data_IF_932791532446
#
_entry.id   IF_932791532446
#
_cell.length_a   1.000
_cell.length_b   1.000
_cell.length_c   1.000
_cell.angle_alpha   90.00
_cell.angle_beta   90.00
_cell.angle_gamma   90.00
#
_symmetry.space_group_name_H-M   'P 1'
#
loop_
_entity.id
_entity.type
_entity.pdbx_description
1 polymer ?
#
# COMPACT_ATOMS: atom_id res chain seq x y z
N UNK A 1 21.01 -13.96 -38.41
CA UNK A 1 21.95 -13.76 -37.26
C UNK A 1 20.60 -13.51 -36.19
N UNK A 2 20.19 -13.97 -35.42
CA UNK A 2 19.14 -14.28 -34.72
C UNK A 2 19.07 -12.88 -34.18
N UNK A 3 17.72 -12.28 -34.43
CA UNK A 3 17.27 -11.13 -33.52
C UNK A 3 17.23 -11.44 -32.13
N UNK A 4 18.09 -11.46 -31.27
CA UNK A 4 18.16 -11.38 -29.49
C UNK A 4 17.53 -9.89 -29.45
N UNK A 5 15.68 -9.98 -29.22
CA UNK A 5 14.90 -9.08 -28.75
C UNK A 5 15.21 -9.26 -27.23
N UNK A 6 16.55 -8.27 -27.15
CA UNK A 6 16.88 -8.01 -25.67
C UNK A 6 16.14 -7.64 -25.22
N UNK A 7 15.22 -7.68 -23.83
CA UNK A 7 14.19 -7.78 -22.72
C UNK A 7 15.02 -6.40 -22.06
N UNK A 8 14.71 -5.35 -21.73
CA UNK A 8 15.10 -4.42 -21.49
C UNK A 8 15.99 -4.72 -19.75
N UNK A 9 17.39 -4.85 -19.45
CA UNK A 9 17.49 -5.53 -18.14
C UNK A 9 16.49 -4.57 -17.23
N UNK A 10 15.64 -5.46 -16.11
CA UNK A 10 14.44 -4.68 -15.33
C UNK A 10 15.63 -3.99 -14.56
N UNK A 11 15.08 -2.55 -13.99
CA UNK A 11 16.22 -1.35 -13.52
C UNK A 11 16.47 -1.66 -12.30
N UNK A 12 17.54 -1.33 -11.40
CA UNK A 12 18.32 -1.46 -10.69
C UNK A 12 17.45 -0.97 -9.50
N UNK A 13 16.73 -0.04 -9.41
CA UNK A 13 15.45 0.45 -8.68
C UNK A 13 14.85 -0.53 -8.24
N UNK A 14 14.06 -1.12 -9.29
CA UNK A 14 12.99 -2.20 -9.42
C UNK A 14 13.53 -3.75 -8.21
N UNK A 15 14.48 -4.19 -8.91
CA UNK A 15 15.16 -5.37 -8.54
C UNK A 15 15.37 -4.79 -6.85
N UNK A 16 16.05 -3.41 -6.46
CA UNK A 16 16.10 -3.39 -4.91
C UNK A 16 14.80 -3.30 -4.13
N UNK A 17 14.35 -2.77 -5.18
CA UNK A 17 12.64 -2.59 -3.83
C UNK A 17 12.20 -4.30 -4.10
N UNK A 18 12.11 -5.02 -5.23
CA UNK A 18 11.49 -6.65 -5.26
C UNK A 18 12.55 -7.19 -3.67
N UNK A 19 13.66 -6.95 -3.86
CA UNK A 19 14.55 -7.75 -2.71
C UNK A 19 14.19 -7.17 -1.22
N UNK A 20 13.85 -6.02 -1.36
CA UNK A 20 13.73 -5.72 -0.07
C UNK A 20 12.57 -5.87 0.62
N UNK A 21 11.35 -6.32 -0.79
CA UNK A 21 10.14 -6.67 -0.31
C UNK A 21 10.06 -8.22 0.15
N UNK A 22 10.84 -9.05 -0.83
CA UNK A 22 10.31 -10.33 -0.38
C UNK A 22 11.20 -10.68 0.82
N UNK A 23 12.78 -9.30 1.45
CA UNK A 23 13.36 -9.81 2.74
C UNK A 23 12.42 -9.51 4.00
N UNK A 24 11.57 -8.43 3.88
CA UNK A 24 10.39 -7.29 4.77
C UNK A 24 9.52 -8.87 4.64
N UNK A 25 9.21 -9.62 4.07
CA UNK A 25 7.79 -10.67 3.90
C UNK A 25 8.49 -11.46 4.80
N UNK A 26 10.06 -12.36 4.43
CA UNK A 26 10.38 -13.13 4.88
C UNK A 26 11.01 -12.88 6.67
N UNK A 27 11.24 -11.83 6.66
CA UNK A 27 11.20 -11.14 8.37
C UNK A 27 10.10 -11.15 9.14
N UNK A 28 9.16 -10.86 8.76
CA UNK A 28 7.37 -10.36 9.17
C UNK A 28 6.99 -12.11 9.29
N UNK A 29 7.25 -13.11 8.19
CA UNK A 29 6.75 -14.68 8.72
C UNK A 29 7.94 -14.78 10.09
N UNK A 30 9.23 -14.36 10.03
CA UNK A 30 10.35 -15.24 10.87
C UNK A 30 9.33 -14.39 12.51
N UNK A 31 9.54 -13.31 12.49
CA UNK A 31 8.46 -13.08 13.13
C UNK A 31 7.59 -13.31 14.23
N UNK A 32 6.55 -13.65 12.84
CA UNK A 32 5.35 -14.23 13.22
C UNK A 32 5.66 -16.01 13.81
N UNK A 33 6.52 -16.46 13.15
CA UNK A 33 6.51 -17.76 13.26
C UNK A 33 7.31 -17.96 14.98
N UNK A 34 8.03 -16.67 15.56
CA UNK A 34 8.54 -16.87 16.83
C UNK A 34 7.66 -16.82 17.97
N UNK A 35 7.10 -15.84 17.63
CA UNK A 35 5.66 -15.38 18.47
C UNK A 35 4.54 -16.59 18.46
N UNK A 36 4.52 -17.45 17.42
CA UNK A 36 3.63 -18.33 17.35
C UNK A 36 4.21 -19.74 17.75
N UNK A 37 5.78 -19.81 18.22
CA UNK A 37 5.85 -21.17 18.33
C UNK A 37 6.97 -21.28 19.75
N UNK A 38 7.98 -19.88 20.16
CA UNK A 38 8.79 -19.89 20.63
C UNK A 38 8.38 -18.62 22.35
N UNK A 39 7.13 -18.33 22.16
CA UNK A 39 6.18 -17.87 23.29
C UNK A 39 6.27 -18.84 24.25
N UNK A 40 5.58 -18.28 25.73
CA UNK A 40 5.80 -19.47 27.02
C UNK A 40 4.00 -19.75 26.59
N UNK A 41 3.46 -18.82 25.58
CA UNK A 41 2.03 -19.07 25.97
C UNK A 41 1.36 -19.05 24.29
N UNK A 42 2.61 -19.80 23.31
CA UNK A 42 2.43 -20.16 21.80
C UNK A 42 1.33 -21.20 21.48
N UNK A 43 0.82 -22.09 22.56
CA UNK A 43 0.09 -22.80 22.45
C UNK A 43 -1.50 -22.15 21.89
N UNK A 44 -1.85 -21.34 22.97
CA UNK A 44 -2.87 -20.41 23.47
C UNK A 44 -3.55 -19.86 22.13
N UNK A 45 -1.97 -18.56 21.49
CA UNK A 45 -1.84 -17.76 20.84
C UNK A 45 -1.96 -18.35 19.09
N UNK A 46 -1.59 -19.96 19.38
CA UNK A 46 -1.75 -20.39 17.63
C UNK A 46 -3.66 -20.96 17.43
N UNK A 47 -3.72 -21.66 18.56
CA UNK A 47 -5.29 -21.34 18.62
C UNK A 47 -5.94 -20.96 17.80
N UNK A 48 -5.72 -19.20 18.16
CA UNK A 48 -6.51 -18.33 18.48
C UNK A 48 -6.23 -17.32 16.72
N UNK A 49 -4.98 -17.58 16.56
CA UNK A 49 -4.26 -16.55 15.49
C UNK A 49 -4.50 -17.68 13.59
N UNK A 50 -5.30 -18.83 14.10
CA UNK A 50 -5.42 -19.65 12.87
C UNK A 50 -6.90 -19.11 12.52
N UNK A 51 -7.24 -18.44 13.33
CA UNK A 51 -9.36 -17.91 13.20
C UNK A 51 -8.94 -16.67 11.97
N UNK A 52 -9.62 -16.93 10.49
CA UNK A 52 -9.13 -15.76 9.80
C UNK A 52 -9.37 -14.03 10.05
N UNK A 53 -10.13 -14.02 11.19
CA UNK A 53 -9.99 -12.45 11.67
C UNK A 53 -9.50 -11.96 12.33
N UNK A 54 -8.07 -13.09 12.93
CA UNK A 54 -6.61 -12.34 13.37
C UNK A 54 -6.05 -12.36 12.36
N UNK A 55 -5.47 -13.91 11.38
CA UNK A 55 -4.35 -13.91 10.04
C UNK A 55 -4.90 -12.74 8.69
N UNK A 56 -6.10 -12.54 8.89
CA UNK A 56 -6.25 -11.90 7.03
C UNK A 56 -5.94 -10.72 7.35
N UNK A 57 -6.37 -9.74 8.30
CA UNK A 57 -6.08 -8.49 8.60
C UNK A 57 -4.08 -7.90 8.94
N UNK A 58 -3.26 -9.42 9.25
CA UNK A 58 -2.68 -9.42 9.32
C UNK A 58 -1.32 -9.36 8.14
N UNK A 59 -1.91 -10.55 7.33
CA UNK A 59 -1.67 -10.43 6.04
C UNK A 59 -1.51 -9.27 5.19
N UNK A 60 -2.67 -9.07 5.45
CA UNK A 60 -3.09 -7.41 4.62
C UNK A 60 -2.12 -6.49 4.84
N UNK A 61 -2.08 -6.00 6.33
CA UNK A 61 -1.01 -5.24 7.18
C UNK A 61 0.23 -5.14 6.57
N UNK A 62 0.88 -6.83 6.12
CA UNK A 62 2.24 -7.34 5.72
C UNK A 62 1.93 -6.37 4.05
N UNK A 63 1.21 -6.93 3.65
CA UNK A 63 0.98 -6.26 2.26
C UNK A 63 0.91 -5.34 2.11
N UNK A 64 0.21 -4.15 2.38
CA UNK A 64 -0.05 -2.79 2.70
C UNK A 64 1.04 -2.18 3.15
N UNK A 65 2.48 -2.03 4.20
CA UNK A 65 3.14 -1.74 4.54
C UNK A 65 4.05 -2.12 3.59
N UNK A 66 4.52 -3.47 2.70
CA UNK A 66 5.42 -3.92 1.78
C UNK A 66 5.23 -3.28 0.04
N UNK A 67 4.21 -2.54 0.17
CA UNK A 67 3.75 -1.45 -1.26
C UNK A 67 4.55 -0.25 -0.72
N UNK A 68 3.85 0.25 0.49
CA UNK A 68 4.32 1.14 0.57
C UNK A 68 5.86 1.60 0.65
N UNK A 69 6.58 0.49 1.26
CA UNK A 69 7.78 0.44 1.30
C UNK A 69 8.68 0.04 -0.45
N UNK A 70 8.20 -0.61 -0.74
CA UNK A 70 8.46 -1.80 -2.17
C UNK A 70 8.16 0.32 -3.38
N UNK A 71 7.30 0.86 -3.10
CA UNK A 71 7.14 2.02 -4.11
C UNK A 71 8.22 3.02 -3.68
N UNK A 72 8.39 3.45 -1.91
CA UNK A 72 9.62 4.29 -1.38
C UNK A 72 10.60 3.86 -1.94
N UNK A 73 11.18 2.48 -1.85
CA UNK A 73 12.27 2.43 -2.25
C UNK A 73 12.67 2.40 -3.86
N UNK A 74 11.88 1.76 -4.43
CA UNK A 74 11.67 2.47 -6.06
C UNK A 74 11.98 3.36 -6.41
N UNK A 75 10.80 4.52 -6.02
CA UNK A 75 10.99 5.81 -6.13
C UNK A 75 12.24 6.42 -5.72
N UNK A 76 13.03 6.38 -4.38
CA UNK A 76 13.81 7.51 -3.91
C UNK A 76 15.20 6.68 -4.67
N UNK A 77 15.39 5.33 -4.99
CA UNK A 77 16.21 5.18 -6.27
C UNK A 77 16.37 5.55 -7.22
N UNK A 78 14.77 5.22 -8.21
CA UNK A 78 14.86 5.79 -8.97
C UNK A 78 15.39 7.44 -9.65
N UNK A 79 14.65 8.31 -8.73
CA UNK A 79 14.74 10.06 -8.71
C UNK A 79 16.48 9.90 -8.72
N UNK A 80 17.43 9.16 -7.86
CA UNK A 80 18.49 9.27 -7.42
C UNK A 80 19.69 9.30 -8.66
N UNK A 81 18.90 7.93 -9.68
CA UNK A 81 19.55 7.25 -10.72
C UNK A 81 19.45 8.74 -11.95
N UNK A 82 18.34 9.16 -12.07
CA UNK A 82 18.06 10.27 -12.62
C UNK A 82 18.41 11.73 -12.55
N UNK A 83 18.72 12.24 -11.22
CA UNK A 83 19.38 12.97 -10.71
C UNK A 83 20.84 13.04 -11.43
N UNK A 84 21.52 11.72 -11.13
CA UNK A 84 22.83 11.33 -11.74
C UNK A 84 22.99 11.08 -13.24
N UNK A 85 21.67 11.09 -14.00
CA UNK A 85 21.57 10.79 -15.53
C UNK A 85 22.26 9.38 -15.53
N UNK A 86 22.56 8.62 -14.69
CA UNK A 86 22.89 7.18 -14.43
C UNK A 86 21.63 5.96 -14.76
N UNK A 87 21.63 4.48 -15.31
CA UNK A 87 21.31 3.47 -15.38
C UNK A 87 21.09 2.57 -14.32
N UNK A 88 22.86 3.18 -13.27
CA UNK A 88 23.64 2.36 -12.56
C UNK A 88 24.31 2.82 -11.47
N UNK A 89 25.03 1.81 -10.71
CA UNK A 89 26.25 2.11 -9.96
C UNK A 89 26.83 1.32 -9.83
N UNK A 90 28.23 1.28 -9.42
CA UNK A 90 29.46 0.89 -9.42
C UNK A 90 29.37 -0.44 -8.27
N UNK A 91 28.80 -0.48 -7.42
CA UNK A 91 29.29 -1.40 -6.52
C UNK A 91 27.84 -1.78 -5.92
N UNK A 92 26.75 -2.66 -7.23
CA UNK A 92 25.38 -2.84 -7.08
C UNK A 92 25.27 -3.83 -5.65
N UNK A 93 25.93 -4.56 -5.27
CA UNK A 93 25.99 -5.44 -4.31
C UNK A 93 26.02 -5.16 -2.70
N UNK A 94 26.91 -3.75 -2.72
CA UNK A 94 27.12 -3.12 -1.66
C UNK A 94 25.91 -2.28 -1.40
N UNK A 95 25.51 -1.85 -2.17
CA UNK A 95 23.83 -1.06 -2.26
C UNK A 95 23.23 -1.54 -1.48
N UNK A 96 22.94 -2.72 -2.01
CA UNK A 96 21.83 -4.12 -1.51
C UNK A 96 22.00 -4.77 0.14
N UNK A 97 23.29 -4.74 0.15
CA UNK A 97 23.73 -4.99 1.54
C UNK A 97 23.27 -4.31 2.69
N UNK A 98 23.89 -2.65 2.42
CA UNK A 98 23.28 -2.24 3.30
C UNK A 98 22.42 -1.31 3.22
N UNK A 99 21.24 -1.46 2.30
CA UNK A 99 19.92 -0.99 1.92
C UNK A 99 18.85 -2.13 2.67
N UNK A 100 19.27 -3.55 2.45
CA UNK A 100 18.69 -4.68 3.49
C UNK A 100 19.11 -4.97 4.50
N UNK A 101 20.26 -4.18 5.28
CA UNK A 101 20.64 -4.34 6.38
C UNK A 101 19.78 -3.31 7.41
N UNK A 102 20.27 -1.88 6.98
CA UNK A 102 19.57 -0.90 7.42
C UNK A 102 17.90 -1.10 7.56
N UNK A 103 17.55 -1.90 6.52
CA UNK A 103 15.55 -2.03 6.09
C UNK A 103 15.16 -2.64 7.75
N UNK A 104 16.16 -3.69 7.66
CA UNK A 104 16.36 -4.60 8.98
C UNK A 104 15.88 -4.19 10.25
N UNK A 105 16.77 -3.50 10.76
CA UNK A 105 17.26 -2.34 11.55
C UNK A 105 16.34 -1.66 12.41
N UNK A 106 15.61 -0.77 10.90
CA UNK A 106 14.61 -0.09 10.83
C UNK A 106 13.39 -0.70 11.33
N UNK A 107 13.16 -1.95 10.72
CA UNK A 107 12.02 -2.58 11.08
C UNK A 107 11.84 -3.44 12.39
N UNK A 108 13.28 -3.65 12.70
CA UNK A 108 13.30 -4.09 13.94
C UNK A 108 13.06 -3.10 14.94
N UNK A 109 13.32 -2.13 14.76
CA UNK A 109 13.29 -1.03 15.61
C UNK A 109 11.59 -0.27 15.68
N UNK A 110 11.07 -0.68 14.73
CA UNK A 110 9.80 0.00 14.77
C UNK A 110 8.86 -1.23 15.53
N UNK A 111 9.46 -2.62 15.17
CA UNK A 111 8.87 -3.21 16.02
C UNK A 111 8.59 -3.31 17.24
N UNK A 112 9.60 -3.33 17.60
CA UNK A 112 10.40 -3.00 19.22
C UNK A 112 9.45 -1.72 19.83
N UNK A 113 9.59 -0.86 19.23
CA UNK A 113 8.68 0.43 19.41
C UNK A 113 7.08 0.12 19.91
N UNK A 114 6.61 -0.25 18.67
CA UNK A 114 5.13 -0.68 18.49
C UNK A 114 4.65 -1.88 19.36
N UNK A 115 5.50 -2.81 19.81
CA UNK A 115 5.65 -3.55 21.19
C UNK A 115 5.51 -2.56 22.57
N UNK A 116 6.37 -2.22 22.54
CA UNK A 116 6.30 -0.84 23.51
C UNK A 116 5.31 -0.78 23.90
N UNK A 117 4.88 0.49 22.83
CA UNK A 117 3.40 1.14 22.69
C UNK A 117 2.16 0.62 22.75
N UNK A 118 2.14 -0.74 22.56
CA UNK A 118 0.61 -1.48 23.01
C UNK A 118 0.87 -2.23 23.93
N UNK A 119 1.93 -2.45 24.72
CA UNK A 119 2.09 -2.41 26.07
C UNK A 119 1.79 -1.64 27.26
N UNK A 120 1.62 -0.46 26.64
CA UNK A 120 1.18 0.64 27.38
C UNK A 120 -0.03 1.01 27.33
N UNK A 121 -0.65 0.66 26.09
CA UNK A 121 -1.85 1.06 25.96
C UNK A 121 -2.90 0.19 26.72
N UNK A 122 -2.60 -1.28 26.77
CA UNK A 122 -2.76 -2.06 27.26
C UNK A 122 -2.91 -2.14 28.73
N UNK A 123 -1.82 -1.44 29.39
CA UNK A 123 -1.81 -1.24 30.78
C UNK A 123 -2.84 -0.01 31.09
N UNK A 124 -2.67 0.97 30.19
CA UNK A 124 -3.40 2.40 30.18
C UNK A 124 -5.12 1.83 30.52
N UNK A 125 -5.52 0.86 29.60
CA UNK A 125 -6.90 0.52 29.35
C UNK A 125 -7.36 -0.21 30.36
N UNK A 126 -6.65 -1.09 30.73
CA UNK A 126 -6.92 -1.61 32.20
C UNK A 126 -7.18 -0.59 33.23
N UNK A 127 -6.28 0.48 33.56
CA UNK A 127 -6.45 1.21 34.51
C UNK A 127 -7.51 1.99 34.51
N UNK A 128 -7.82 2.14 33.08
CA UNK A 128 -8.92 3.71 33.37
C UNK A 128 -10.12 3.24 32.72
N UNK A 129 -10.49 1.42 32.53
CA UNK A 129 -11.77 1.47 32.32
C UNK A 129 -12.68 2.10 30.57
N UNK A 130 -11.62 1.65 29.77
CA UNK A 130 -11.77 2.85 28.58
C UNK A 130 -13.17 1.89 28.09
N UNK A 131 -13.82 3.01 27.47
CA UNK A 131 -14.70 2.35 26.45
C UNK A 131 -14.15 1.51 24.83
N UNK A 132 -14.78 0.50 24.42
CA UNK A 132 -13.67 -0.48 23.32
C UNK A 132 -13.57 0.49 22.66
N UNK A 133 -14.49 1.30 21.60
CA UNK A 133 -14.17 2.72 20.87
C UNK A 133 -12.96 3.23 20.75
N UNK A 134 -12.33 3.79 22.38
CA UNK A 134 -10.87 4.38 22.24
C UNK A 134 -9.70 3.55 22.20
N UNK A 135 -10.01 2.59 22.43
CA UNK A 135 -8.77 1.40 22.33
C UNK A 135 -8.94 0.63 20.55
N UNK A 136 -9.75 0.81 20.48
CA UNK A 136 -10.09 0.80 18.33
C UNK A 136 -9.46 1.75 18.07
N UNK A 137 -10.18 3.30 18.53
CA UNK A 137 -9.04 4.24 17.85
C UNK A 137 -7.84 4.72 17.83
N UNK A 138 -7.37 4.33 19.34
CA UNK A 138 -5.86 3.92 19.31
C UNK A 138 -5.23 3.35 18.77
N UNK A 139 -5.30 2.36 18.61
CA UNK A 139 -5.14 1.24 17.56
C UNK A 139 -4.82 1.33 16.19
N UNK A 140 -6.07 2.02 15.77
CA UNK A 140 -5.68 3.08 14.29
C UNK A 140 -4.50 3.75 14.36
N UNK A 141 -4.54 4.52 15.03
CA UNK A 141 -3.52 5.53 15.12
C UNK A 141 -1.90 4.60 15.03
N UNK A 142 -1.76 3.62 16.24
CA UNK A 142 -0.63 2.54 16.20
C UNK A 142 -0.30 1.90 14.69
N UNK A 143 -1.44 1.74 13.88
CA UNK A 143 -1.07 1.20 12.97
C UNK A 143 -0.57 2.37 11.69
N UNK A 144 -0.92 3.21 12.02
CA UNK A 144 -1.14 4.35 10.45
C UNK A 144 0.73 5.10 11.44
N UNK A 145 1.02 4.92 12.32
CA UNK A 145 2.25 5.32 13.19
C UNK A 145 3.58 4.43 12.61
N UNK A 146 2.95 3.15 12.88
CA UNK A 146 4.12 2.27 12.05
C UNK A 146 4.14 2.14 10.99
N UNK A 147 3.38 2.13 10.07
CA UNK A 147 3.32 2.62 8.49
C UNK A 147 4.33 3.58 7.89
N UNK A 148 3.95 4.42 8.70
CA UNK A 148 4.61 5.72 8.56
C UNK A 148 6.14 5.98 8.56
N UNK A 149 6.26 5.07 10.11
CA UNK A 149 7.99 4.76 10.31
C UNK A 149 8.58 3.99 9.66
N UNK A 150 8.14 3.05 9.11
CA UNK A 150 8.55 2.29 8.01
C UNK A 150 9.04 2.78 6.70
N UNK A 151 7.98 3.54 6.43
CA UNK A 151 8.28 4.49 4.76
C UNK A 151 9.40 5.47 4.96
N UNK A 152 9.28 5.96 6.63
CA UNK A 152 10.08 6.94 6.64
C UNK A 152 11.86 6.02 6.84
N UNK A 153 11.49 4.95 7.69
CA UNK A 153 13.21 4.17 7.47
C UNK A 153 13.56 3.39 6.52
N UNK A 154 12.45 3.17 5.24
CA UNK A 154 13.06 2.96 4.13
C UNK A 154 13.72 3.64 3.22
N UNK A 155 12.91 5.01 3.39
CA UNK A 155 13.59 6.23 2.33
C UNK A 155 14.79 6.50 2.98
N UNK A 156 15.21 6.65 4.86
CA UNK A 156 16.34 7.05 5.38
C UNK A 156 17.29 5.31 4.92
N UNK A 157 17.31 4.68 4.98
CA UNK A 157 17.76 2.95 4.49
C UNK A 157 18.41 3.72 3.25
N UNK A 158 17.84 3.82 2.07
CA UNK A 158 17.78 4.03 0.94
C UNK A 158 18.90 5.06 0.44
N UNK A 159 18.68 6.43 1.21
CA UNK A 159 19.07 7.61 1.43
C UNK A 159 20.95 7.69 1.54
N UNK A 160 21.35 6.40 3.00
CA UNK A 160 22.21 6.15 3.44
C UNK A 160 22.94 5.29 2.52
N UNK A 161 22.15 4.23 1.98
CA UNK A 161 23.01 3.05 0.98
C UNK A 161 23.62 4.04 -0.23
N UNK A 162 22.42 5.18 -0.50
CA UNK A 162 22.82 5.88 -2.03
C UNK A 162 24.17 6.64 -1.61
N UNK A 163 24.26 7.05 -0.39
CA UNK A 163 25.72 7.83 -0.25
C UNK A 163 27.05 7.08 0.11
N UNK A 164 26.75 5.73 0.28
CA UNK A 164 28.08 4.87 0.09
C UNK A 164 28.45 4.24 -1.27
N UNK A 165 28.07 4.72 -2.56
CA UNK A 165 28.15 4.16 -3.72
C UNK A 165 28.56 5.36 -4.29
N UNK A 166 28.96 4.91 -5.69
CA UNK A 166 29.02 5.95 -6.84
C UNK A 166 28.33 5.30 -8.09
N UNK A 167 27.82 6.83 -8.94
CA UNK A 167 27.00 6.68 -9.83
C UNK A 167 28.17 5.40 -11.07
N UNK A 168 27.48 4.61 -11.62
CA UNK A 168 28.09 3.99 -12.78
C UNK A 168 28.42 4.94 -14.10
N UNK A 169 29.15 4.46 -14.94
CA UNK A 169 30.07 5.42 -16.12
C UNK A 169 28.75 5.36 -17.19
N UNK A 170 28.19 4.11 -16.75
CA UNK A 170 27.01 4.66 -18.45
C UNK A 170 25.97 5.70 -18.44
N UNK A 171 26.19 6.25 -18.80
CA UNK A 171 25.31 7.52 -19.23
C UNK A 171 23.97 7.22 -19.62
N UNK A 172 22.62 7.98 -19.41
CA UNK A 172 21.41 7.81 -19.43
C UNK A 172 20.86 7.25 -18.26
N UNK A 173 20.04 8.48 -17.44
CA UNK A 173 19.32 8.20 -16.86
C UNK A 173 17.91 6.96 -16.84
N UNK A 174 17.43 6.05 -16.22
CA UNK A 174 16.34 5.82 -16.49
C UNK A 174 14.82 6.15 -16.95
N UNK A 175 14.35 6.21 -18.32
CA UNK A 175 12.93 6.48 -18.73
C UNK A 175 11.61 6.28 -17.69
N UNK A 176 11.11 7.15 -16.87
CA UNK A 176 9.68 6.88 -16.44
C UNK A 176 8.93 7.41 -17.43
N UNK A 177 8.41 5.45 -17.28
CA UNK A 177 7.31 5.46 -18.59
C UNK A 177 5.65 5.78 -17.70
N UNK A 178 4.71 6.14 -19.16
CA UNK A 178 3.35 5.67 -18.74
C UNK A 178 2.89 4.37 -17.66
N UNK A 179 3.48 3.29 -18.12
CA UNK A 179 3.33 2.22 -17.24
C UNK A 179 3.93 2.36 -15.98
N UNK A 180 5.23 2.74 -15.47
CA UNK A 180 5.85 2.81 -14.09
C UNK A 180 4.62 3.91 -13.67
N UNK A 181 3.97 5.25 -13.88
CA UNK A 181 2.61 5.82 -13.33
C UNK A 181 2.01 5.04 -13.32
N UNK A 182 1.27 4.53 -14.48
CA UNK A 182 -0.26 3.90 -14.09
C UNK A 182 0.34 3.01 -12.77
N UNK A 183 1.56 1.87 -12.44
CA UNK A 183 1.88 0.66 -11.39
C UNK A 183 1.76 1.46 -10.09
N UNK A 184 2.48 2.74 -10.43
CA UNK A 184 2.69 4.01 -8.60
C UNK A 184 0.96 4.28 -8.28
N UNK A 185 0.63 4.64 -8.80
CA UNK A 185 -1.02 5.24 -9.11
C UNK A 185 -1.88 4.02 -8.30
N UNK A 186 -1.89 3.11 -9.33
CA UNK A 186 -2.60 1.66 -8.82
C UNK A 186 -2.20 1.08 -7.24
N UNK A 187 -1.10 1.18 -7.35
CA UNK A 187 -0.12 0.39 -5.81
C UNK A 187 -0.30 1.57 -4.56
N UNK A 188 -0.74 2.72 -5.05
CA UNK A 188 -1.02 3.57 -4.25
C UNK A 188 -2.45 3.13 -3.63
N UNK A 189 -3.56 3.00 -4.36
CA UNK A 189 -4.93 2.63 -4.52
C UNK A 189 -5.15 1.86 -3.34
N UNK A 190 -4.45 0.64 -4.09
CA UNK A 190 -4.09 -0.42 -3.45
C UNK A 190 -3.50 -0.75 -1.43
N UNK A 191 -2.84 -0.12 -1.74
CA UNK A 191 -2.14 0.47 -0.23
C UNK A 191 -3.03 1.09 0.77
N UNK A 192 -3.57 2.07 -0.03
CA UNK A 192 -4.91 2.82 0.61
C UNK A 192 -6.19 1.87 1.14
N UNK A 193 -6.33 0.69 0.15
CA UNK A 193 -7.49 0.17 0.16
C UNK A 193 -7.32 -0.65 1.41
N UNK A 194 -5.97 -1.64 1.37
CA UNK A 194 -5.82 -2.35 1.87
C UNK A 194 -5.50 -1.85 3.43
N UNK A 195 -5.29 -0.76 4.08
CA UNK A 195 -5.24 0.12 5.18
C UNK A 195 -6.44 0.90 5.56
N UNK A 196 -7.66 1.06 5.26
CA UNK A 196 -9.21 1.27 5.04
C UNK A 196 -9.60 -0.47 5.33
N UNK A 197 -9.63 -0.96 4.81
CA UNK A 197 -9.92 -2.85 5.12
C UNK A 197 -9.42 -3.03 6.22
N UNK A 198 -7.89 -2.49 6.70
CA UNK A 198 -7.77 -3.56 7.81
C UNK A 198 -8.32 -2.34 9.15
N UNK A 199 -8.79 -1.31 8.82
CA UNK A 199 -9.19 -0.37 9.88
C UNK A 199 -10.37 -0.89 10.21
N UNK A 200 -11.97 -1.14 9.43
CA UNK A 200 -12.99 -1.38 9.12
C UNK A 200 -12.85 -2.55 9.26
N UNK A 201 -12.21 -3.60 9.13
CA UNK A 201 -12.42 -5.14 9.88
C UNK A 201 -11.86 -5.08 11.03
N UNK A 202 -11.10 -4.38 12.10
CA UNK A 202 -10.45 -4.24 13.04
C UNK A 202 -11.84 -4.10 14.22
N UNK A 203 -12.69 -2.91 13.47
CA UNK A 203 -14.02 -2.53 14.12
C UNK A 203 -15.51 -3.20 13.91
N UNK A 204 -15.63 -4.09 12.98
CA UNK A 204 -16.53 -4.85 12.58
C UNK A 204 -16.47 -6.07 12.88
N UNK A 205 -15.06 -6.51 13.45
CA UNK A 205 -14.70 -7.71 14.12
C UNK A 205 -14.98 -7.48 15.35
N UNK A 206 -14.82 -6.55 16.16
CA UNK A 206 -15.33 -6.50 17.58
C UNK A 206 -16.73 -6.24 17.53
N UNK A 207 -18.05 -6.50 16.64
CA UNK A 207 -19.24 -6.53 16.29
C UNK A 207 -19.53 -7.71 16.04
N UNK A 208 -19.49 -8.69 15.01
CA UNK A 208 -19.74 -9.57 14.67
C UNK A 208 -18.54 -10.70 14.49
N UNK A 209 -18.79 -11.76 14.90
CA UNK A 209 -17.84 -12.73 15.24
C UNK A 209 -17.80 -13.99 14.23
N UNK A 210 -19.07 -13.61 13.37
CA UNK A 210 -19.40 -15.19 12.24
C UNK A 210 -19.39 -15.05 10.63
N UNK A 211 -17.82 -14.79 10.91
CA UNK A 211 -17.92 -14.31 9.10
C UNK A 211 -16.63 -15.19 8.84
N UNK A 212 -16.96 -16.34 7.71
CA UNK A 212 -16.30 -17.38 7.21
C UNK A 212 -14.98 -17.26 6.37
N UNK A 213 -13.79 -17.68 5.95
CA UNK A 213 -13.02 -17.28 5.66
C UNK A 213 -13.12 -16.93 4.34
N UNK A 214 -14.34 -17.40 3.27
CA UNK A 214 -14.45 -17.45 1.97
C UNK A 214 -15.10 -15.76 2.03
N UNK A 215 -15.61 -15.02 2.96
CA UNK A 215 -16.00 -13.76 3.05
C UNK A 215 -14.50 -12.75 3.56
N UNK A 216 -13.53 -13.31 4.24
CA UNK A 216 -12.35 -12.96 4.23
C UNK A 216 -11.29 -12.63 3.05
N UNK A 217 -11.47 -14.07 2.22
CA UNK A 217 -10.83 -14.30 1.22
C UNK A 217 -11.34 -12.73 0.44
N UNK A 218 -12.17 -13.22 -0.26
CA UNK A 218 -13.12 -12.07 -0.90
C UNK A 218 -13.01 -10.51 -1.07
N UNK A 219 -12.81 -10.17 0.48
CA UNK A 219 -12.93 -8.56 0.60
C UNK A 219 -11.38 -8.38 1.33
N UNK A 220 -10.68 -9.12 1.32
CA UNK A 220 -9.07 -8.93 1.44
C UNK A 220 -7.96 -9.10 0.73
N UNK A 221 -8.27 -9.91 0.01
CA UNK A 221 -7.63 -10.46 -1.14
C UNK A 221 -7.91 -10.19 -2.54
N UNK A 222 -8.84 -10.84 -2.93
CA UNK A 222 -9.58 -10.69 -4.36
C UNK A 222 -10.21 -9.49 -4.43
N UNK A 223 -10.88 -8.69 -3.87
CA UNK A 223 -11.33 -7.47 -4.17
C UNK A 223 -10.36 -6.70 -4.77
N UNK A 224 -9.35 -6.36 -3.10
CA UNK A 224 -7.81 -5.88 -3.53
C UNK A 224 -7.28 -5.96 -4.82
N UNK A 225 -6.83 -6.98 -4.94
CA UNK A 225 -6.29 -7.36 -6.57
C UNK A 225 -6.83 -6.71 -8.09
N UNK A 226 -8.52 -7.23 -8.16
CA UNK A 226 -9.13 -6.68 -8.80
C UNK A 226 -9.31 -5.04 -8.81
N UNK A 227 -8.91 -4.66 -7.66
CA UNK A 227 -9.32 -2.79 -8.10
C UNK A 227 -8.14 -2.71 -8.44
N UNK A 228 -7.12 -3.06 -7.85
CA UNK A 228 -5.47 -2.58 -8.21
C UNK A 228 -5.55 -2.58 -9.97
N UNK A 229 -5.69 -4.31 -10.42
CA UNK A 229 -6.18 -4.35 -11.61
C UNK A 229 -7.15 -3.27 -12.41
N UNK A 230 -7.49 -3.07 -12.30
CA UNK A 230 -8.81 -2.41 -12.97
C UNK A 230 -8.53 -0.75 -13.07
N UNK A 231 -7.75 -0.29 -11.87
CA UNK A 231 -7.36 0.91 -11.41
C UNK A 231 -5.81 1.22 -12.25
N UNK A 232 -5.09 0.20 -12.51
CA UNK A 232 -3.34 0.45 -13.17
C UNK A 232 -4.22 0.16 -14.36
N UNK A 233 -5.14 -0.35 -15.59
CA UNK A 233 -5.57 -0.70 -16.60
C UNK A 233 -6.12 0.76 -17.08
N UNK A 234 -6.64 0.92 -16.29
CA UNK A 234 -7.66 2.82 -16.34
C UNK A 234 -6.81 3.85 -16.54
N UNK A 235 -5.96 3.91 -15.43
CA UNK A 235 -4.51 4.71 -15.22
C UNK A 235 -3.62 4.47 -16.28
N UNK A 236 -3.31 3.05 -16.96
CA UNK A 236 -2.79 3.16 -17.62
C UNK A 236 -3.33 3.86 -19.38
N UNK A 237 -4.59 3.48 -19.71
CA UNK A 237 -5.64 3.87 -20.70
C UNK A 237 -5.94 5.53 -20.80
N UNK A 238 -5.77 6.10 -19.36
CA UNK A 238 -5.96 7.68 -19.32
C UNK A 238 -4.87 8.56 -19.43
N UNK A 239 -3.40 8.39 -18.35
CA UNK A 239 -2.12 9.19 -18.58
C UNK A 239 -1.58 9.42 -19.96
N UNK A 240 -1.41 10.19 -19.86
CA UNK A 240 -0.47 11.19 -21.42
C UNK A 240 0.43 10.52 -21.56
N UNK A 241 0.94 10.35 -22.85
CA UNK A 241 2.13 9.99 -23.44
C UNK A 241 2.80 11.33 -24.32
N UNK A 242 4.07 11.64 -23.91
CA UNK A 242 5.09 11.60 -22.55
C UNK A 242 4.67 12.26 -21.40
N UNK A 243 5.18 11.52 -20.07
CA UNK A 243 4.28 11.96 -18.82
C UNK A 243 5.06 13.18 -18.22
N UNK A 244 6.06 14.01 -18.74
CA UNK A 244 6.40 15.23 -18.31
C UNK A 244 7.42 15.01 -17.59
N UNK A 245 8.29 16.06 -17.41
CA UNK A 245 9.42 15.84 -16.00
C UNK A 245 9.76 15.17 -14.67
N UNK A 246 8.40 15.62 -14.02
CA UNK A 246 7.86 15.25 -12.47
C UNK A 246 6.94 14.48 -12.37
N UNK A 247 7.04 13.33 -12.70
CA UNK A 247 6.05 11.79 -13.03
C UNK A 247 5.83 11.44 -12.02
N UNK A 248 6.65 11.04 -10.95
CA UNK A 248 6.40 9.92 -9.95
C UNK A 248 5.48 10.86 -9.35
N UNK A 249 5.87 12.15 -8.09
CA UNK A 249 5.03 12.43 -7.20
C UNK A 249 3.58 12.52 -7.46
N UNK A 250 3.91 13.13 -8.99
CA UNK A 250 2.16 13.11 -9.52
C UNK A 250 1.55 11.74 -9.66
N UNK A 251 1.95 10.79 -10.24
CA UNK A 251 1.18 9.67 -9.81
C UNK A 251 1.09 8.78 -9.05
N UNK A 252 1.70 9.31 -7.40
CA UNK A 252 1.32 8.67 -6.35
C UNK A 252 -0.12 9.63 -5.61
N UNK A 253 0.02 11.25 -6.15
CA UNK A 253 -1.08 12.23 -5.55
C UNK A 253 -2.06 11.47 -6.16
N UNK A 254 -2.03 11.10 -7.69
CA UNK A 254 -2.88 10.71 -8.51
C UNK A 254 -3.69 9.44 -7.79
N UNK A 255 -3.10 8.61 -7.57
CA UNK A 255 -3.58 7.55 -6.71
C UNK A 255 -4.45 7.56 -5.36
N UNK A 256 -3.81 8.70 -4.79
CA UNK A 256 -4.42 8.85 -3.44
C UNK A 256 -5.86 9.69 -3.81
N UNK A 257 -5.59 10.61 -4.90
CA UNK A 257 -6.69 11.83 -4.91
C UNK A 257 -7.70 10.49 -5.05
N UNK A 258 -7.61 9.76 -6.07
CA UNK A 258 -8.54 9.07 -6.72
C UNK A 258 -9.53 7.88 -5.72
N UNK A 259 -8.31 7.42 -4.52
CA UNK A 259 -9.32 6.71 -3.27
C UNK A 259 -9.65 7.58 -2.78
N UNK A 260 -9.58 8.77 -2.24
CA UNK A 260 -10.15 9.62 -0.85
C UNK A 260 -11.23 9.90 -2.26
N UNK A 261 -11.15 10.25 -3.08
CA UNK A 261 -12.54 10.96 -3.82
C UNK A 261 -13.39 10.11 -4.15
N UNK A 262 -13.10 8.77 -4.21
CA UNK A 262 -14.22 7.58 -4.12
C UNK A 262 -14.52 7.41 -2.51
N UNK A 263 -13.86 7.84 -1.77
CA UNK A 263 -14.61 7.42 -0.34
C UNK A 263 -15.47 8.30 -0.08
N UNK A 264 -15.51 9.42 -0.12
CA UNK A 264 -16.15 10.86 -0.08
C UNK A 264 -17.57 10.47 -0.93
N UNK A 265 -17.21 10.60 -2.08
CA UNK A 265 -18.17 9.89 -2.79
C UNK A 265 -19.13 9.17 -2.44
N UNK A 266 -18.49 7.99 -2.21
CA UNK A 266 -19.08 6.89 -1.57
C UNK A 266 -20.13 6.96 -0.01
N UNK A 267 -19.26 7.75 0.59
CA UNK A 267 -19.96 8.03 2.18
C UNK A 267 -21.06 8.96 1.66
N UNK A 268 -20.98 9.98 1.18
CA UNK A 268 -22.29 10.89 0.51
C UNK A 268 -23.46 9.55 -0.36
N UNK A 269 -23.49 8.89 -0.97
CA UNK A 269 -24.24 7.64 -1.59
C UNK A 269 -24.64 6.96 -0.32
N UNK A 270 -24.05 6.77 0.63
CA UNK A 270 -24.46 6.22 1.52
C UNK A 270 -25.37 6.78 2.70
N UNK A 271 -24.92 7.80 2.89
CA UNK A 271 -25.89 8.83 3.80
C UNK A 271 -27.27 9.30 2.97
N UNK A 272 -27.40 9.20 1.60
CA UNK A 272 -28.33 9.37 0.64
C UNK A 272 -29.02 8.23 0.59
N UNK A 273 -28.35 7.51 0.72
CA UNK A 273 -29.52 5.97 0.43
C UNK A 273 -30.16 5.82 2.22
N UNK A 274 -29.47 6.03 3.19
CA UNK A 274 -29.99 5.82 4.17
C UNK A 274 -31.38 7.00 4.76
N UNK A 275 -31.41 8.15 3.82
CA UNK A 275 -32.44 9.26 4.31
C UNK A 275 -33.06 8.70 3.24
N UNK A 276 -32.88 7.90 2.29
CA UNK A 276 -34.14 7.61 1.04
C UNK A 276 -35.07 6.56 1.61
N UNK A 277 -34.45 5.60 2.22
CA UNK A 277 -35.05 4.29 2.55
C UNK A 277 -35.62 3.73 3.84
N UNK A 278 -36.20 3.51 3.74
CA UNK A 278 -37.10 3.28 5.03
C UNK A 278 -35.83 1.74 6.11
N UNK A 279 -35.84 1.72 7.23
CA UNK A 279 -35.11 0.55 7.53
C UNK A 279 -35.50 -1.07 7.34
N UNK A 280 -36.89 -0.87 7.14
CA UNK A 280 -37.12 -2.67 6.34
C UNK A 280 -36.37 -2.82 4.94
N UNK A 281 -36.49 -1.45 3.97
CA UNK A 281 -35.73 -1.48 2.92
C UNK A 281 -34.40 -1.15 2.97
N UNK A 282 -33.42 -0.60 3.71
CA UNK A 282 -32.00 -1.06 4.18
C UNK A 282 -31.60 -2.63 4.81
N UNK A 283 -32.50 -2.99 5.44
CA UNK A 283 -31.80 -4.43 5.94
C UNK A 283 -32.51 -5.47 4.59
N UNK A 284 -33.38 -5.30 4.06
CA UNK A 284 -33.55 -5.54 2.88
C UNK A 284 -32.17 -5.85 1.67
N UNK A 285 -32.46 -4.68 1.62
CA UNK A 285 -31.10 -4.74 0.51
C UNK A 285 -29.72 -4.83 1.19
N UNK A 286 -29.39 -4.88 2.47
CA UNK A 286 -28.13 -5.37 2.94
C UNK A 286 -28.05 -6.62 3.08
N UNK A 287 -29.15 -7.81 2.83
CA UNK A 287 -29.37 -9.11 2.93
C UNK A 287 -28.78 -9.67 1.67
N UNK A 288 -28.61 -8.52 0.69
CA UNK A 288 -29.30 -8.82 -0.96
C UNK A 288 -27.67 -9.20 -1.86
N UNK A 289 -27.59 -10.43 -1.98
CA UNK A 289 -26.31 -10.37 -3.29
C UNK A 289 -25.93 -9.57 -4.06
N UNK A 290 -27.16 -8.80 -5.04
CA UNK A 290 -27.48 -8.06 -6.13
C UNK A 290 -26.78 -6.63 -5.38
N UNK A 291 -27.15 -6.24 -4.02
CA UNK A 291 -26.56 -4.94 -3.47
C UNK A 291 -25.39 -5.18 -3.58
N UNK A 292 -24.59 -5.95 -3.30
CA UNK A 292 -22.93 -6.24 -3.06
C UNK A 292 -22.33 -6.12 -4.54
N UNK A 293 -23.01 -6.79 -4.98
CA UNK A 293 -22.20 -6.72 -6.54
C UNK A 293 -22.79 -5.15 -6.74
N UNK A 294 -23.66 -4.55 -6.91
CA UNK A 294 -24.16 -3.34 -7.25
C UNK A 294 -22.89 -1.91 -6.86
N UNK A 295 -22.74 -2.05 -5.52
CA UNK A 295 -21.63 -1.38 -4.45
C UNK A 295 -20.60 -1.64 -4.85
N UNK A 296 -20.14 -2.82 -5.19
CA UNK A 296 -18.85 -2.90 -6.04
C UNK A 296 -18.89 -2.35 -7.25
N UNK A 297 -19.31 -2.01 -8.36
CA UNK A 297 -19.79 -1.36 -9.08
C UNK A 297 -19.95 0.17 -9.43
N UNK A 298 -20.31 0.12 -8.61
CA UNK A 298 -20.64 1.92 -8.07
C UNK A 298 -18.92 2.13 -7.53
N UNK A 299 -18.43 0.98 -6.60
CA UNK A 299 -17.29 1.82 -5.95
C UNK A 299 -15.90 1.55 -7.12
N UNK A 300 -16.70 0.45 -8.29
CA UNK A 300 -15.60 1.02 -8.98
C UNK A 300 -15.35 1.83 -10.43
N UNK A 301 -16.68 1.97 -10.71
CA UNK A 301 -17.11 3.45 -11.46
C UNK A 301 -16.52 4.94 -10.51
N UNK A 302 -16.68 4.55 -9.18
CA UNK A 302 -16.02 6.10 -8.77
C UNK A 302 -14.32 6.43 -8.51
N UNK A 303 -13.79 5.07 -8.71
CA UNK A 303 -12.20 4.82 -8.46
C UNK A 303 -11.89 5.57 -9.66
N UNK A 304 -12.67 4.70 -11.46
CA UNK A 304 -12.61 5.69 -12.17
C UNK A 304 -12.60 6.82 -12.22
N UNK A 305 -14.07 7.34 -11.76
CA UNK A 305 -13.88 9.25 -11.87
C UNK A 305 -13.03 9.54 -11.39
N UNK A 306 -12.36 9.27 -10.02
CA UNK A 306 -11.62 9.63 -9.38
C UNK A 306 -9.89 9.97 -10.41
N UNK A 307 -9.49 8.74 -10.71
CA UNK A 307 -8.74 8.54 -11.22
C UNK A 307 -8.44 9.47 -13.07
N UNK A 308 -9.73 9.77 -13.41
CA UNK A 308 -9.71 10.60 -14.27
C UNK A 308 -9.90 12.11 -13.81
N UNK A 309 -10.55 12.48 -12.82
CA UNK A 309 -10.45 13.78 -12.37
C UNK A 309 -8.52 14.55 -11.65
N UNK A 310 -8.32 13.14 -11.29
CA UNK A 310 -7.00 13.01 -10.43
C UNK A 310 -6.09 14.00 -11.97
N UNK A 311 -6.12 12.59 -13.20
CA UNK A 311 -5.50 13.17 -14.44
C UNK A 311 -5.57 14.46 -14.83
N UNK A 312 -7.38 14.95 -14.81
CA UNK A 312 -7.16 16.38 -15.12
C UNK A 312 -6.47 17.62 -14.27
N UNK A 313 -6.71 17.49 -12.74
CA UNK A 313 -6.10 18.13 -11.89
C UNK A 313 -4.16 17.97 -11.69
N UNK A 314 -3.80 16.99 -12.06
CA UNK A 314 -2.36 16.62 -12.08
C UNK A 314 -1.64 16.56 -13.32
N UNK A 315 -2.35 16.19 -14.70
CA UNK A 315 -1.79 16.25 -15.70
C UNK A 315 -2.54 17.51 -16.94
N UNK A 316 -3.57 17.93 -16.21
CA UNK A 316 -4.16 19.05 -17.47
C UNK A 316 -3.34 20.24 -17.75
N UNK A 317 -2.39 20.36 -17.22
CA UNK A 317 -1.98 21.38 -17.31
C UNK A 317 -0.52 21.49 -19.14
N UNK A 318 -0.40 20.25 -19.93
CA UNK A 318 0.76 19.82 -20.17
C UNK A 318 0.38 20.13 -21.59
N UNK A 319 -0.94 20.31 -22.08
CA UNK A 319 -1.65 20.73 -22.92
C UNK A 319 -1.22 22.32 -23.02
N UNK A 320 -0.51 23.10 -22.64
CA UNK A 320 -0.17 24.23 -22.81
C UNK A 320 1.17 24.80 -22.78
N UNK A 321 1.98 23.64 -23.17
CA UNK A 321 3.34 24.18 -23.09
C UNK A 321 3.94 23.55 -24.38
N UNK A 322 3.28 23.36 -25.18
CA UNK A 322 3.44 23.12 -26.76
C UNK A 322 3.86 24.33 -27.47
N UNK A 323 4.62 25.01 -27.55
CA UNK A 323 4.85 26.25 -28.43
C UNK A 323 4.38 25.25 -29.81
N UNK A 324 3.70 26.24 -30.91
CA UNK A 324 3.62 26.22 -32.21
C UNK A 324 5.42 26.43 -32.81
N UNK A 325 5.92 25.56 -32.84
CA UNK A 325 6.92 25.38 -33.73
C UNK A 325 6.77 24.55 -34.88
#
# INVERSE_FOLDING_TARGET
>A
MMTATARSPYSLAWRLALTVVLVRVAYAALVQGYTLVGLPESAQLRETFILPQYLVPFLANIAASSIFVGLTIWSTTHRWLRQHDRHGVDAPGKLFGIAIILTLVFSLAVSALMIYLQSVLVLYAVQHASAANKFLTMSLLLSALAVALEVVGAHLAVRIAMRTVQPADHAGGPAYEQRHAAWSAGSMILGWQLSVCIAMGTYLNAQSLTVGWLQYALGFLILPVLLLLLCTVVCLKILPHPVGDSRQGRAVALGTLAFWLAQVLGVGLGFLAIRAMTWDQLIRAADSNVVAVVMLVVYAALLMLGCWIGKLALYGGSRRLVPAS
#
